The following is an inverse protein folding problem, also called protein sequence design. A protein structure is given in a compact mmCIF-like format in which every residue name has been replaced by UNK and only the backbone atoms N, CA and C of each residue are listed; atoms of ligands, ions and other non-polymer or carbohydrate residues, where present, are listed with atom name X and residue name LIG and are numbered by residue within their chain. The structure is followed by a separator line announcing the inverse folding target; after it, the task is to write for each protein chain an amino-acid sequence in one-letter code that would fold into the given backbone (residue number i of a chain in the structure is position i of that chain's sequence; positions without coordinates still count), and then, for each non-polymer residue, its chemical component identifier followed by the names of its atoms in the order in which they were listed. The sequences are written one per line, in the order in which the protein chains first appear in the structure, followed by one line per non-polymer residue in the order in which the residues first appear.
data_IF_031304481135
#
_entry.id   IF_031304481135
#
_cell.length_a   1.000
_cell.length_b   1.000
_cell.length_c   1.000
_cell.angle_alpha   90.00
_cell.angle_beta   90.00
_cell.angle_gamma   90.00
#
_symmetry.space_group_name_H-M   'P 1'
#
loop_
_entity.id
_entity.type
_entity.pdbx_description
1 polymer ?
#
# COMPACT_ATOMS: atom_id res chain seq x y z
N UNK A 1 1.37 -13.49 -8.69
CA UNK A 1 3.23 -13.48 -7.89
C UNK A 1 3.65 -14.00 -8.79
N UNK A 2 4.92 -14.16 -8.84
CA UNK A 2 5.95 -14.89 -9.60
C UNK A 2 5.97 -15.30 -10.96
N UNK A 3 4.80 -14.32 -11.63
CA UNK A 3 4.80 -14.81 -12.82
C UNK A 3 6.35 -14.43 -14.24
N UNK A 4 6.19 -14.57 -15.19
CA UNK A 4 7.28 -14.23 -16.02
C UNK A 4 7.12 -12.64 -16.66
N UNK A 5 8.17 -11.56 -16.44
CA UNK A 5 8.64 -10.52 -16.50
C UNK A 5 7.68 -10.21 -18.00
N UNK A 6 7.79 -10.82 -19.38
CA UNK A 6 6.85 -11.01 -20.33
C UNK A 6 5.52 -11.30 -20.53
N UNK A 7 5.01 -11.89 -19.57
CA UNK A 7 3.73 -12.20 -19.24
C UNK A 7 2.88 -10.81 -18.48
N UNK A 8 3.76 -10.17 -17.45
CA UNK A 8 3.43 -9.23 -17.10
C UNK A 8 2.97 -7.82 -18.00
N UNK A 9 4.15 -7.64 -18.47
CA UNK A 9 4.08 -7.02 -19.75
C UNK A 9 3.51 -6.82 -20.59
N UNK A 10 2.68 -7.82 -21.38
CA UNK A 10 1.48 -8.69 -22.14
C UNK A 10 0.07 -7.79 -21.84
N UNK A 11 -0.08 -7.87 -20.24
CA UNK A 11 -1.39 -7.44 -19.23
C UNK A 11 -1.30 -5.82 -19.61
N UNK A 12 -0.39 -5.35 -19.44
CA UNK A 12 0.00 -4.15 -18.93
C UNK A 12 0.31 -3.30 -20.49
N UNK A 13 0.80 -3.37 -21.76
CA UNK A 13 0.62 -3.50 -23.11
C UNK A 13 -0.89 -3.66 -23.45
N UNK A 14 -1.21 -4.83 -23.43
CA UNK A 14 -2.94 -4.86 -23.70
C UNK A 14 -4.28 -3.97 -22.89
N UNK A 15 -3.76 -3.32 -21.78
CA UNK A 15 -4.69 -2.34 -20.67
C UNK A 15 -5.26 -3.44 -20.07
N UNK A 16 -5.14 -4.99 -19.89
CA UNK A 16 -5.79 -5.50 -18.69
C UNK A 16 -5.58 -4.92 -17.52
N UNK A 17 -4.49 -4.85 -17.26
CA UNK A 17 -4.41 -3.67 -16.18
C UNK A 17 -3.06 -2.74 -16.50
N UNK A 18 -3.06 -1.19 -15.41
CA UNK A 18 -2.77 -0.35 -15.36
C UNK A 18 -1.22 0.05 -14.59
N UNK A 19 -1.63 -0.72 -13.23
CA UNK A 19 -0.13 -0.76 -12.63
C UNK A 19 0.27 -2.65 -12.39
N UNK A 20 1.43 -2.94 -12.39
CA UNK A 20 1.87 -4.16 -11.74
C UNK A 20 2.01 -4.51 -10.23
N UNK A 21 1.21 -4.93 -10.01
CA UNK A 21 1.37 -5.12 -8.00
C UNK A 21 2.16 -6.80 -8.24
N UNK A 22 3.66 -6.40 -7.65
CA UNK A 22 4.29 -7.76 -7.26
C UNK A 22 4.22 -7.76 -5.61
N UNK A 23 3.64 -8.94 -5.26
CA UNK A 23 3.37 -9.20 -4.24
C UNK A 23 3.79 -11.03 -4.16
N UNK A 24 4.97 -11.33 -4.74
CA UNK A 24 5.53 -12.94 -4.31
C UNK A 24 7.16 -12.22 -4.34
N UNK A 25 7.91 -13.30 -4.68
CA UNK A 25 9.25 -13.63 -4.35
C UNK A 25 10.33 -12.84 -5.36
N UNK A 26 9.27 -11.60 -6.29
CA UNK A 26 10.70 -11.14 -7.33
C UNK A 26 11.06 -9.52 -6.53
N UNK A 27 12.52 -9.96 -7.06
CA UNK A 27 12.99 -9.07 -6.70
C UNK A 27 13.68 -8.23 -7.33
N UNK A 28 15.13 -7.43 -7.26
CA UNK A 28 15.41 -5.98 -8.03
C UNK A 28 15.87 -6.56 -8.80
N UNK A 29 16.33 -7.64 -9.16
CA UNK A 29 16.94 -7.66 -11.18
C UNK A 29 15.22 -8.35 -11.79
N UNK A 30 14.41 -8.77 -11.31
CA UNK A 30 12.92 -8.72 -11.88
C UNK A 30 12.17 -7.10 -12.07
N UNK A 31 12.69 -6.57 -10.97
CA UNK A 31 11.54 -5.42 -11.07
C UNK A 31 12.40 -4.61 -12.24
N UNK A 32 13.75 -4.34 -12.24
CA UNK A 32 14.49 -3.74 -13.41
C UNK A 32 14.22 -4.41 -14.62
N UNK A 33 14.14 -5.69 -14.79
CA UNK A 33 13.75 -5.89 -16.26
C UNK A 33 12.19 -6.13 -16.67
N UNK A 34 11.55 -6.26 -15.39
CA UNK A 34 10.03 -5.46 -15.84
C UNK A 34 10.11 -4.30 -16.72
N UNK A 35 10.57 -3.38 -15.87
CA UNK A 35 11.05 -2.14 -16.20
C UNK A 35 11.63 -1.43 -17.21
N UNK A 36 12.18 -2.56 -17.54
CA UNK A 36 13.31 -2.37 -19.18
C UNK A 36 12.04 -2.67 -20.40
N UNK A 37 10.99 -3.37 -20.02
CA UNK A 37 9.86 -3.92 -21.06
C UNK A 37 9.32 -2.84 -21.25
N UNK A 38 8.65 -2.15 -20.44
CA UNK A 38 7.81 -1.02 -20.11
C UNK A 38 7.26 -0.21 -19.66
N UNK A 39 6.98 1.14 -19.62
CA UNK A 39 7.13 2.59 -18.93
C UNK A 39 5.73 2.19 -18.04
N UNK A 40 4.95 1.22 -17.95
CA UNK A 40 3.86 1.28 -16.69
C UNK A 40 4.36 1.60 -15.45
N UNK A 41 3.64 2.00 -14.11
CA UNK A 41 4.02 1.97 -13.11
C UNK A 41 3.98 0.64 -12.71
N UNK A 42 5.06 0.12 -11.89
CA UNK A 42 5.54 -1.14 -10.94
C UNK A 42 5.37 -1.08 -9.65
N UNK A 43 4.55 -1.38 -8.96
CA UNK A 43 3.95 -1.48 -7.06
C UNK A 43 4.80 -2.85 -7.01
N UNK A 44 6.06 -2.41 -6.09
CA UNK A 44 6.11 -3.37 -4.74
C UNK A 44 5.64 -3.78 -3.70
N UNK A 45 5.07 -4.87 -3.17
CA UNK A 45 5.00 -5.21 -1.67
C UNK A 45 6.26 -6.04 -1.43
N UNK A 46 6.08 -5.11 0.34
CA UNK A 46 7.18 -5.59 1.15
C UNK A 46 6.72 -6.16 2.36
N UNK A 47 6.99 -7.48 2.87
CA UNK A 47 6.35 -7.73 4.33
C UNK A 47 7.93 -7.12 5.80
N UNK A 48 7.02 -6.20 6.04
CA UNK A 48 7.65 -5.65 6.97
C UNK A 48 7.80 -6.49 8.56
N UNK A 49 9.02 -7.06 9.00
CA UNK A 49 8.91 -7.74 10.02
C UNK A 49 9.88 -7.03 11.31
N UNK A 50 10.63 -6.35 10.61
CA UNK A 50 11.64 -5.55 11.66
C UNK A 50 12.42 -4.46 10.60
N UNK A 51 13.11 -3.07 11.10
CA UNK A 51 13.14 -2.17 10.82
C UNK A 51 13.90 -2.47 9.43
N UNK A 52 15.10 -3.20 9.40
CA UNK A 52 16.28 -4.01 7.80
C UNK A 52 15.53 -4.12 6.73
N UNK A 53 13.84 -4.39 6.66
CA UNK A 53 13.02 -4.81 5.76
C UNK A 53 12.42 -3.24 5.23
N UNK A 54 12.62 -1.89 5.91
CA UNK A 54 12.58 -0.99 5.40
C UNK A 54 13.57 -0.16 4.40
N UNK A 55 14.99 -0.75 4.87
CA UNK A 55 15.80 -0.22 4.05
C UNK A 55 15.25 -1.37 2.13
N UNK A 56 15.38 -2.38 2.64
CA UNK A 56 15.16 -2.66 1.23
C UNK A 56 14.04 -1.99 0.20
N UNK A 57 12.82 -1.75 0.87
CA UNK A 57 11.49 -1.02 0.66
C UNK A 57 12.21 0.40 0.18
N UNK A 58 13.17 0.97 0.95
CA UNK A 58 13.50 2.53 0.93
C UNK A 58 14.77 2.96 -0.99
N UNK A 59 15.34 0.93 -1.09
CA UNK A 59 16.29 0.95 -2.04
C UNK A 59 15.61 0.69 -3.23
N UNK A 60 14.97 0.06 -2.95
CA UNK A 60 14.05 -0.20 -4.60
C UNK A 60 13.47 0.72 -5.70
N UNK A 61 14.10 0.00 -6.65
CA UNK A 61 13.81 0.20 -8.44
C UNK A 61 12.27 0.27 -9.04
N UNK A 62 11.26 -0.12 -7.69
CA UNK A 62 10.32 0.18 -7.98
C UNK A 62 9.35 1.28 -7.81
N UNK A 63 8.20 1.98 -8.83
CA UNK A 63 8.00 3.64 -8.93
C UNK A 63 6.88 3.33 -7.34
N UNK A 64 6.11 2.61 -6.76
CA UNK A 64 5.64 2.65 -6.29
C UNK A 64 5.90 1.22 -4.74
N UNK A 65 5.82 1.08 -4.19
CA UNK A 65 5.86 0.31 -2.43
C UNK A 65 4.49 0.76 -1.73
N UNK A 66 4.23 -1.33 -1.63
CA UNK A 66 3.61 -1.43 -0.44
C UNK A 66 3.95 -2.25 0.68
N UNK A 67 3.78 -1.56 1.80
CA UNK A 67 4.31 -1.96 3.03
C UNK A 67 3.40 -2.60 3.73
N UNK A 68 3.58 -3.99 3.82
CA UNK A 68 2.62 -5.03 4.55
C UNK A 68 2.87 -5.68 5.56
N UNK A 69 2.23 -6.54 6.83
CA UNK A 69 2.85 -7.19 7.77
C UNK A 69 3.41 -8.29 7.14
N UNK A 70 2.78 -9.21 6.40
CA UNK A 70 3.31 -10.39 5.70
C UNK A 70 3.03 -12.04 5.98
N UNK A 71 1.96 -11.67 7.09
CA UNK A 71 0.74 -12.91 7.23
C UNK A 71 -0.09 -12.38 7.42
N UNK A 72 -0.67 -12.49 5.82
CA UNK A 72 -2.25 -12.00 5.34
C UNK A 72 -2.87 -13.01 6.37
N UNK A 73 -4.02 -12.49 6.64
CA UNK A 73 -5.09 -13.22 7.46
C UNK A 73 -4.93 -13.69 8.82
N UNK A 74 -4.24 -13.26 9.86
CA UNK A 74 -3.56 -13.59 10.75
C UNK A 74 -4.68 -13.01 11.90
N UNK A 75 -5.16 -11.75 11.48
CA UNK A 75 -5.77 -10.37 12.23
C UNK A 75 -4.85 -9.78 13.30
N UNK A 76 -3.56 -10.45 13.25
CA UNK A 76 -2.57 -9.52 13.90
C UNK A 76 -2.19 -7.88 13.10
N UNK A 77 -2.51 -6.80 13.66
CA UNK A 77 -2.24 -5.75 13.25
C UNK A 77 -0.52 -5.65 13.30
N UNK A 78 -0.40 -5.16 12.22
CA UNK A 78 1.41 -4.79 11.98
C UNK A 78 1.50 -3.76 12.87
N UNK A 79 2.56 -3.96 13.83
CA UNK A 79 3.68 -2.50 14.69
C UNK A 79 4.33 -1.23 13.57
N UNK A 80 2.69 -0.61 13.77
CA UNK A 80 2.99 0.74 13.01
C UNK A 80 4.45 1.48 13.79
N UNK A 81 5.09 0.98 15.08
CA UNK A 81 6.57 1.49 15.70
C UNK A 81 7.25 1.71 15.05
N UNK A 82 7.24 0.24 13.93
CA UNK A 82 8.64 0.02 12.85
C UNK A 82 8.81 1.51 11.90
N UNK A 83 7.10 2.09 11.42
CA UNK A 83 6.95 3.04 10.26
C UNK A 83 6.91 4.61 11.23
N UNK A 84 7.25 4.42 11.82
CA UNK A 84 7.40 5.91 12.92
C UNK A 84 8.73 6.79 12.38
N UNK A 85 8.55 8.09 11.79
CA UNK A 85 9.49 9.05 11.02
C UNK A 85 10.09 8.49 9.95
N UNK A 86 9.06 6.91 9.52
CA UNK A 86 9.70 6.78 8.11
C UNK A 86 9.23 7.68 6.88
N UNK A 87 10.18 8.11 6.79
CA UNK A 87 9.70 9.50 5.40
C UNK A 87 10.77 9.29 4.04
N UNK A 88 11.30 7.74 3.95
CA UNK A 88 12.47 7.88 2.81
C UNK A 88 11.56 7.69 1.24
N UNK A 89 10.64 7.83 1.44
CA UNK A 89 9.39 7.41 0.18
C UNK A 89 7.93 7.44 0.70
N UNK A 90 7.10 7.86 -0.48
CA UNK A 90 5.55 7.69 -0.18
C UNK A 90 5.48 6.16 -0.20
N UNK A 91 4.51 5.67 0.34
CA UNK A 91 3.99 3.79 0.65
C UNK A 91 2.34 3.69 0.74
N UNK A 92 1.99 2.72 -0.20
CA UNK A 92 0.32 2.04 0.20
C UNK A 92 1.13 1.65 2.19
N UNK A 93 0.04 1.59 2.79
CA UNK A 93 0.05 0.41 3.99
C UNK A 93 -1.10 -0.30 3.81
N UNK A 94 -0.95 -1.95 4.08
CA UNK A 94 -1.42 -2.87 3.84
C UNK A 94 -1.18 -3.79 5.22
N UNK A 95 -2.06 -4.85 5.35
CA UNK A 95 -1.56 -5.57 6.62
C UNK A 95 -2.93 -4.87 7.97
N UNK A 96 -3.87 -6.10 8.36
CA UNK A 96 -4.54 -5.73 9.57
C UNK A 96 -5.79 -4.52 9.72
N UNK A 97 -5.56 -3.54 8.15
CA UNK A 97 -6.32 -2.50 8.51
C UNK A 97 -7.57 -2.89 8.50
N UNK A 98 -8.25 -1.82 8.93
CA UNK A 98 -9.88 -1.76 9.12
C UNK A 98 -10.61 -0.59 9.75
N UNK A 99 -11.54 -0.46 9.08
CA UNK A 99 -12.37 0.54 9.37
C UNK A 99 -12.35 1.58 10.82
N UNK A 100 -11.67 0.82 11.80
CA UNK A 100 -11.88 1.26 13.21
C UNK A 100 -9.98 2.28 13.54
N UNK A 101 -9.30 1.07 12.62
CA UNK A 101 -7.64 1.38 13.00
C UNK A 101 -7.12 2.16 11.49
N UNK A 102 -7.89 2.64 10.30
CA UNK A 102 -7.76 3.84 9.57
C UNK A 102 -7.38 4.98 10.16
N UNK A 103 -8.30 5.63 10.79
CA UNK A 103 -7.92 7.13 11.57
C UNK A 103 -6.40 6.74 12.36
N UNK A 104 -6.61 6.05 13.06
CA UNK A 104 -4.78 6.06 14.16
C UNK A 104 -3.58 5.78 12.75
N UNK A 105 -3.90 4.84 12.05
CA UNK A 105 -2.52 4.65 10.65
C UNK A 105 -2.34 6.10 10.53
N UNK A 106 -3.33 6.54 9.09
CA UNK A 106 -2.84 7.68 8.99
C UNK A 106 -2.63 8.88 10.25
N UNK A 107 -3.05 9.00 10.95
CA UNK A 107 -2.32 9.91 11.94
C UNK A 107 -0.85 9.89 12.19
N UNK A 108 -0.33 8.36 12.91
CA UNK A 108 0.64 8.45 13.16
C UNK A 108 1.94 7.92 12.18
N UNK A 109 1.62 7.60 11.37
CA UNK A 109 2.65 6.77 10.26
C UNK A 109 2.31 7.87 8.98
N UNK A 110 1.30 8.63 8.34
CA UNK A 110 1.05 9.20 7.53
C UNK A 110 1.14 8.61 5.93
N UNK A 111 0.36 7.06 5.58
CA UNK A 111 1.10 6.60 4.32
C UNK A 111 -0.03 7.56 3.53
N UNK A 112 0.78 6.94 2.16
CA UNK A 112 0.19 7.66 1.26
C UNK A 112 -0.94 7.38 0.48
N UNK A 113 -1.71 6.27 0.56
CA UNK A 113 -2.64 5.14 0.51
C UNK A 113 -2.66 4.10 1.24
N UNK A 114 -4.19 3.09 1.51
CA UNK A 114 -4.52 2.15 2.04
C UNK A 114 -4.86 1.33 1.14
N UNK A 115 -4.27 0.01 1.24
CA UNK A 115 -4.69 -1.20 0.66
C UNK A 115 -5.48 -2.17 1.39
N UNK A 116 -6.79 -2.63 1.58
CA UNK A 116 -7.48 -3.23 1.85
C UNK A 116 -8.14 -4.34 1.03
N UNK A 117 -8.18 -5.38 1.54
CA UNK A 117 -8.79 -6.99 1.30
C UNK A 117 -9.94 -7.17 2.36
N UNK A 118 -9.49 -8.36 3.10
CA UNK A 118 -10.36 -8.96 3.92
C UNK A 118 -11.23 -7.88 4.99
N UNK A 119 -11.05 -6.91 5.54
CA UNK A 119 -11.48 -6.14 6.01
C UNK A 119 -12.69 -5.43 5.81
N UNK A 120 -12.70 -5.34 4.04
CA UNK A 120 -13.83 -5.09 3.55
C UNK A 120 -14.60 -6.08 2.68
N UNK A 121 -14.49 -7.63 3.38
CA UNK A 121 -15.60 -8.65 3.29
C UNK A 121 -16.43 -8.79 4.33
N UNK A 122 -17.38 -9.79 3.32
CA UNK A 122 -18.63 -10.98 4.61
C UNK A 122 -18.61 -11.96 3.88
N UNK A 123 -18.63 -13.17 4.58
CA UNK A 123 -18.31 -14.63 3.83
C UNK A 123 -17.35 -14.59 2.87
N UNK A 124 -16.11 -13.90 2.82
CA UNK A 124 -15.32 -14.07 1.51
C UNK A 124 -15.40 -13.52 0.61
N UNK A 125 -16.71 -12.36 0.66
CA UNK A 125 -17.01 -11.42 -0.99
C UNK A 125 -16.85 -10.59 -0.53
N UNK A 126 -16.35 -9.52 -1.29
CA UNK A 126 -16.58 -8.03 -1.10
C UNK A 126 -17.91 -7.63 -0.83
N UNK A 127 -17.82 -6.56 0.62
CA UNK A 127 -18.92 -5.97 0.61
C UNK A 127 -18.83 -4.55 0.56
N UNK A 128 -20.21 -3.72 0.35
CA UNK A 128 -20.39 -2.80 -0.69
C UNK A 128 -20.21 -1.96 0.65
N UNK A 129 -20.87 -2.33 1.89
CA UNK A 129 -20.92 -1.50 2.64
C UNK A 129 -19.96 -1.17 3.21
N UNK A 130 -18.99 -2.08 3.36
CA UNK A 130 -18.15 -2.10 4.45
C UNK A 130 -16.75 -1.55 3.46
N UNK A 131 -16.77 -1.36 2.26
CA UNK A 131 -16.43 -0.90 1.02
C UNK A 131 -16.28 0.65 1.10
N UNK A 132 -17.92 1.21 0.86
CA UNK A 132 -18.72 2.34 1.46
C UNK A 132 -18.00 3.61 2.76
N UNK A 133 -18.05 2.43 3.93
CA UNK A 133 -17.70 2.86 4.72
C UNK A 133 -16.16 3.14 5.22
N UNK A 134 -15.28 2.11 4.70
CA UNK A 134 -13.70 2.65 4.48
C UNK A 134 -13.28 3.99 3.83
N UNK A 135 -13.70 3.79 2.79
CA UNK A 135 -13.85 5.20 1.59
C UNK A 135 -14.23 6.62 2.66
N UNK A 136 -15.26 6.64 3.29
CA UNK A 136 -15.87 7.39 4.46
C UNK A 136 -14.29 8.24 5.25
N UNK A 137 -14.03 6.44 6.20
CA UNK A 137 -13.63 7.23 6.89
C UNK A 137 -12.31 7.70 6.38
N UNK A 138 -11.50 7.05 5.73
CA UNK A 138 -10.01 7.84 4.96
C UNK A 138 -10.11 9.37 4.59
N UNK A 139 -11.57 9.52 3.64
CA UNK A 139 -12.02 11.00 3.20
C UNK A 139 -12.44 12.20 3.86
N UNK A 140 -13.21 12.10 5.31
CA UNK A 140 -13.33 12.35 6.54
C UNK A 140 -11.95 12.69 7.05
N UNK A 141 -11.30 12.01 7.55
CA UNK A 141 -9.54 12.32 7.97
C UNK A 141 -8.76 13.60 7.25
N UNK A 142 -9.06 13.12 5.93
CA UNK A 142 -8.12 14.02 4.99
C UNK A 142 -9.07 15.47 5.11
N UNK A 143 -10.08 15.67 4.94
CA UNK A 143 -11.01 16.89 5.24
C UNK A 143 -11.03 17.31 6.21
N UNK A 144 -10.38 16.86 7.57
CA UNK A 144 -10.55 17.01 8.85
C UNK A 144 -9.13 18.06 8.64
N UNK A 145 -8.25 17.09 7.97
CA UNK A 145 -6.90 17.68 8.56
C UNK A 145 -6.49 19.04 7.55
N UNK A 146 -7.17 19.11 5.97
CA UNK A 146 -7.29 20.52 5.17
C UNK A 146 -7.69 21.36 6.29
N UNK A 147 -9.03 20.96 6.58
CA UNK A 147 -9.57 22.40 7.61
C UNK A 147 -8.92 22.97 8.74
N UNK A 148 -7.88 21.92 9.40
CA UNK A 148 -6.94 22.53 10.62
C UNK A 148 -6.09 23.21 10.06
N UNK A 149 -5.36 22.64 8.94
CA UNK A 149 -3.95 23.15 8.43
C UNK A 149 -4.65 24.72 7.54
N UNK A 150 -5.54 25.16 7.00
CA UNK A 150 -6.22 26.06 6.73
C UNK A 150 -6.66 27.35 7.84
N UNK A 151 -6.70 26.81 9.52
CA UNK A 151 -6.97 27.70 10.24
C UNK A 151 -5.76 28.08 10.66
N UNK A 152 -4.42 27.48 10.56
CA UNK A 152 -2.89 28.02 10.94
C UNK A 152 -2.26 28.92 10.33
N UNK A 153 -3.11 28.62 9.18
CA UNK A 153 -2.81 29.82 7.73
C UNK A 153 -3.59 31.44 8.25
N UNK A 154 -4.75 31.58 8.75
CA UNK A 154 -5.44 32.70 9.05
C UNK A 154 -6.09 32.93 10.51
N UNK A 155 -4.92 32.65 11.53
CA UNK A 155 -5.23 32.92 13.00
C UNK A 155 -4.03 33.84 13.09
#
# INVERSE_FOLDING_TARGET
VNAAPERVEKLLLDGTIHIAQLHGQEDEAYIKKLKSLTDHPVMKAFSIQEKKDLDAAAASSADLILLDHGKGGTGETFDWSLLEGWTKRPYFLAGGLNPENIPEAIQRIHPWGIDLSSAVETDGKKDREKILQAVKTVRNFESSKHFLENKRVYG
#
